data_IF_937549097182
#
_entry.id   IF_937549097182
#
_cell.length_a   1.000
_cell.length_b   1.000
_cell.length_c   1.000
_cell.angle_alpha   90.00
_cell.angle_beta   90.00
_cell.angle_gamma   90.00
#
_symmetry.space_group_name_H-M   'P 1'
#
loop_
_entity.id
_entity.type
_entity.pdbx_description
1 polymer ?
#
# COMPACT_ATOMS: atom_id res chain seq x y z
N UNK A 1 7.74 1.15 -11.27
CA UNK A 1 7.40 0.04 -11.28
C UNK A 1 6.41 -0.21 -12.33
N UNK A 2 4.89 0.39 -12.03
CA UNK A 2 3.88 0.80 -12.71
C UNK A 2 4.43 1.35 -13.52
N UNK A 3 4.33 2.25 -13.60
CA UNK A 3 4.62 3.45 -15.00
C UNK A 3 5.64 2.48 -16.03
N UNK A 4 6.57 1.83 -15.94
CA UNK A 4 7.17 0.86 -16.83
C UNK A 4 6.64 -0.75 -17.59
N UNK A 5 5.50 -0.69 -16.66
CA UNK A 5 4.90 -2.44 -16.83
C UNK A 5 3.24 -1.52 -17.69
N UNK A 6 3.25 -0.28 -17.70
CA UNK A 6 2.21 0.20 -18.30
C UNK A 6 2.78 0.27 -19.74
N UNK A 7 3.88 1.22 -19.58
CA UNK A 7 4.24 1.59 -21.14
C UNK A 7 4.36 0.29 -21.83
N UNK A 8 5.04 -0.72 -21.38
CA UNK A 8 5.29 -2.02 -22.20
C UNK A 8 4.48 -2.18 -22.84
N UNK A 9 3.40 -2.35 -21.76
CA UNK A 9 1.97 -2.57 -22.67
C UNK A 9 1.56 -2.42 -23.54
N UNK A 10 1.32 -1.07 -23.34
CA UNK A 10 1.00 -0.02 -24.98
C UNK A 10 1.90 -0.28 -25.75
N UNK A 11 3.42 -0.10 -25.36
CA UNK A 11 3.99 -0.46 -26.55
C UNK A 11 4.17 -1.41 -27.69
N UNK A 12 3.75 -2.69 -26.55
CA UNK A 12 3.03 -4.62 -27.57
C UNK A 12 2.10 -4.33 -28.18
N UNK A 13 0.72 -3.63 -27.50
CA UNK A 13 -0.55 -2.95 -28.09
C UNK A 13 -0.51 -2.33 -29.29
N UNK A 14 0.20 -1.10 -28.92
CA UNK A 14 0.35 -0.16 -29.92
C UNK A 14 1.01 -0.79 -31.01
N UNK A 15 2.14 -1.84 -31.14
CA UNK A 15 3.15 -2.56 -31.87
C UNK A 15 2.35 -3.24 -32.86
N UNK A 16 1.54 -4.17 -31.70
CA UNK A 16 0.19 -4.80 -32.35
C UNK A 16 -0.86 -4.37 -33.33
N UNK A 17 -0.74 -3.42 -33.55
CA UNK A 17 -2.23 -2.50 -34.82
C UNK A 17 -2.98 -1.64 -33.36
N UNK A 18 -2.76 -1.29 -32.40
CA UNK A 18 -3.48 -0.85 -31.73
C UNK A 18 -4.73 -1.71 -31.37
N UNK A 19 -5.83 -1.18 -30.50
CA UNK A 19 -7.32 -1.28 -30.32
C UNK A 19 -8.29 -0.82 -31.37
N UNK A 20 -8.92 -1.84 -32.27
CA UNK A 20 -9.49 -2.04 -33.22
C UNK A 20 -8.49 -0.97 -34.17
N UNK A 21 -7.72 -0.93 -34.41
CA UNK A 21 -6.95 -0.12 -35.42
C UNK A 21 -6.33 1.29 -34.44
N UNK A 22 -6.78 1.59 -33.80
CA UNK A 22 -6.65 2.61 -33.12
C UNK A 22 -5.56 2.81 -32.25
N UNK A 23 -4.26 3.21 -32.33
CA UNK A 23 -3.04 3.47 -31.27
C UNK A 23 -3.83 3.83 -29.69
N UNK A 24 -3.08 3.66 -28.53
CA UNK A 24 -3.29 4.16 -27.52
C UNK A 24 -2.51 5.46 -26.95
N UNK A 25 -2.52 6.79 -26.51
CA UNK A 25 -2.27 7.47 -26.08
C UNK A 25 -2.23 7.51 -25.07
N UNK A 26 -1.29 8.10 -24.30
CA UNK A 26 -0.70 7.78 -22.73
C UNK A 26 -0.20 9.37 -22.48
N UNK A 27 -0.38 9.84 -21.19
CA UNK A 27 0.47 10.76 -20.38
C UNK A 27 0.61 10.01 -18.91
N UNK A 28 1.89 10.06 -18.05
CA UNK A 28 1.70 10.41 -16.90
C UNK A 28 1.97 11.58 -15.81
N UNK A 29 1.44 11.41 -15.16
CA UNK A 29 1.72 12.35 -13.87
C UNK A 29 2.18 11.78 -12.51
N UNK A 30 2.90 12.35 -11.83
CA UNK A 30 3.67 11.99 -10.58
C UNK A 30 2.91 12.80 -8.98
N UNK A 31 2.13 11.69 -8.79
CA UNK A 31 1.50 11.95 -7.05
C UNK A 31 2.29 12.25 -6.22
N UNK A 32 4.01 11.94 -6.17
CA UNK A 32 4.73 11.47 -5.05
C UNK A 32 3.84 10.85 -3.54
N UNK A 33 3.02 10.26 -3.98
CA UNK A 33 2.22 9.12 -2.89
C UNK A 33 1.15 10.08 -2.05
N UNK A 34 1.14 11.92 -2.65
CA UNK A 34 0.83 12.86 -1.50
C UNK A 34 -1.08 12.99 -2.03
N UNK A 35 -2.10 12.92 -1.29
CA UNK A 35 -3.84 12.68 -1.97
C UNK A 35 -3.40 14.25 -2.75
N UNK A 36 -3.08 15.14 -1.88
CA UNK A 36 -3.53 16.67 -3.00
C UNK A 36 -3.20 17.01 -3.93
N UNK A 37 -1.36 16.22 -4.45
CA UNK A 37 -1.05 16.03 -5.50
C UNK A 37 -1.38 15.25 -6.40
N UNK A 38 -2.32 13.78 -6.21
CA UNK A 38 -2.69 12.85 -6.75
C UNK A 38 -4.04 13.36 -7.30
N UNK A 39 -5.04 14.35 -6.49
CA UNK A 39 -5.95 15.03 -6.78
C UNK A 39 -5.89 15.81 -8.17
N UNK A 40 -4.81 16.62 -8.00
CA UNK A 40 -4.07 17.82 -8.95
C UNK A 40 -3.64 17.53 -10.11
N UNK A 41 -2.96 15.50 -10.11
CA UNK A 41 -2.31 15.01 -11.22
C UNK A 41 -3.41 14.54 -12.01
N UNK A 42 -4.62 14.09 -11.57
CA UNK A 42 -5.96 13.26 -12.04
C UNK A 42 -6.82 14.83 -12.88
N UNK A 43 -6.82 16.26 -12.16
CA UNK A 43 -7.29 17.17 -13.02
C UNK A 43 -6.23 17.78 -13.93
N UNK A 44 -4.95 17.39 -14.35
CA UNK A 44 -3.74 17.91 -15.27
C UNK A 44 -4.40 16.45 -16.27
N UNK A 45 -4.42 15.08 -16.13
CA UNK A 45 -4.77 14.13 -17.16
C UNK A 45 -6.24 14.28 -17.63
N UNK A 46 -7.24 14.82 -16.83
CA UNK A 46 -8.30 15.15 -17.70
C UNK A 46 -8.47 16.38 -18.55
N UNK A 47 -7.69 17.31 -18.20
CA UNK A 47 -7.63 18.57 -18.78
C UNK A 47 -6.74 17.89 -20.32
N UNK A 48 -6.32 17.08 -20.38
CA UNK A 48 -5.52 16.39 -21.36
C UNK A 48 -6.30 15.79 -22.35
N UNK A 49 -7.79 15.35 -21.91
CA UNK A 49 -8.72 14.59 -22.55
C UNK A 49 -8.90 12.93 -21.95
N UNK A 50 -7.73 12.52 -20.74
CA UNK A 50 -8.35 11.02 -20.77
C UNK A 50 -9.57 10.35 -20.96
N UNK A 51 -9.25 9.45 -21.33
CA UNK A 51 -10.50 8.40 -21.57
C UNK A 51 -10.53 7.48 -20.22
N UNK A 52 -9.56 7.16 -19.52
CA UNK A 52 -9.54 5.94 -18.27
C UNK A 52 -8.06 6.56 -17.99
N UNK A 53 -8.37 6.30 -16.04
CA UNK A 53 -6.95 6.23 -15.35
C UNK A 53 -6.76 4.82 -15.30
N UNK A 54 -5.09 4.34 -15.45
CA UNK A 54 -4.69 3.30 -14.75
C UNK A 54 -4.08 3.96 -13.72
N UNK A 55 -4.40 3.92 -12.39
CA UNK A 55 -3.80 4.60 -10.93
C UNK A 55 -5.13 4.77 -10.06
N UNK A 56 -4.57 5.34 -8.67
CA UNK A 56 -3.23 5.70 -8.49
C UNK A 56 -2.27 4.89 -7.87
N UNK A 57 -0.90 4.86 -7.88
CA UNK A 57 -0.33 3.42 -7.26
C UNK A 57 -0.66 3.21 -5.98
N UNK A 58 -0.65 4.37 -4.79
CA UNK A 58 -0.64 3.79 -3.44
C UNK A 58 -2.32 4.44 -3.10
N UNK A 59 -2.14 3.65 -1.67
CA UNK A 59 -3.83 3.54 -0.85
C UNK A 59 -4.53 4.94 -0.97
N UNK A 60 -3.57 5.43 0.06
CA UNK A 60 -4.17 6.98 0.69
C UNK A 60 -4.45 7.98 -0.61
N UNK A 61 -3.40 8.08 -1.85
CA UNK A 61 -3.38 9.09 -3.02
C UNK A 61 -5.06 8.00 -3.52
N UNK A 62 -5.20 7.32 -4.23
CA UNK A 62 -6.12 6.67 -4.62
C UNK A 62 -7.67 6.57 -3.75
N UNK A 63 -7.93 6.38 -2.65
CA UNK A 63 -9.11 6.83 -1.93
C UNK A 63 -9.39 8.46 -1.50
N UNK A 64 -8.51 9.17 -2.35
CA UNK A 64 -8.69 10.86 -2.63
C UNK A 64 -9.11 10.73 -4.06
N UNK A 65 -8.71 10.56 -5.04
CA UNK A 65 -8.97 10.36 -6.05
C UNK A 65 -10.30 9.66 -7.16
N UNK A 66 -10.05 8.24 -6.17
CA UNK A 66 -11.81 7.61 -6.80
C UNK A 66 -12.96 8.68 -6.61
N UNK A 67 -13.07 9.82 -5.82
CA UNK A 67 -14.13 10.43 -5.30
C UNK A 67 -14.26 11.28 -6.85
N UNK A 68 -13.23 11.38 -7.21
CA UNK A 68 -13.53 12.54 -8.73
C UNK A 68 -13.71 11.91 -9.86
N UNK A 69 -12.94 10.72 -9.64
CA UNK A 69 -13.25 9.57 -10.81
C UNK A 69 -14.96 9.31 -11.01
N UNK A 70 -15.64 9.10 -9.75
CA UNK A 70 -17.06 8.98 -9.57
C UNK A 70 -17.40 10.18 -10.13
N UNK A 71 -17.45 11.20 -9.28
CA UNK A 71 -18.08 12.76 -9.81
C UNK A 71 -18.34 12.71 -11.53
N UNK A 72 -17.06 12.51 -11.96
CA UNK A 72 -16.71 12.60 -13.65
C UNK A 72 -17.15 11.23 -14.67
N UNK A 73 -17.58 10.43 -13.38
CA UNK A 73 -18.00 9.44 -14.29
C UNK A 73 -16.83 8.34 -15.14
N UNK A 74 -15.00 9.08 -14.70
CA UNK A 74 -14.35 8.28 -15.06
C UNK A 74 -13.97 6.60 -14.32
N UNK A 75 -13.70 6.38 -15.78
CA UNK A 75 -12.86 4.25 -15.40
C UNK A 75 -11.77 4.96 -14.72
N UNK A 76 -11.52 4.33 -13.47
CA UNK A 76 -10.26 3.76 -12.58
C UNK A 76 -9.80 1.97 -12.82
N UNK A 77 -8.93 1.93 -13.00
CA UNK A 77 -8.32 0.99 -12.62
C UNK A 77 -6.93 1.37 -11.70
N UNK A 78 -6.73 0.85 -10.38
CA UNK A 78 -5.44 0.94 -9.30
C UNK A 78 -5.08 0.01 -9.77
N UNK A 79 -3.58 -0.40 -9.93
CA UNK A 79 -3.05 -1.45 -10.28
C UNK A 79 -2.39 -1.71 -8.90
N UNK A 80 -2.29 -1.15 -8.39
CA UNK A 80 -1.79 -1.80 -6.71
C UNK A 80 -1.86 -0.83 -5.35
N UNK A 81 -3.12 -0.41 -5.38
CA UNK A 81 -3.81 0.34 -4.66
C UNK A 81 -4.57 -0.77 -3.51
N UNK A 82 -4.18 -1.13 -2.84
CA UNK A 82 -4.94 -2.32 -1.97
C UNK A 82 -5.71 -1.95 -0.71
N UNK A 83 -6.02 -0.77 -0.38
CA UNK A 83 -7.22 -0.11 0.72
C UNK A 83 -8.37 -1.00 -0.12
N UNK A 84 -9.56 -1.20 0.95
CA UNK A 84 -11.14 -1.45 0.83
C UNK A 84 -11.36 -0.35 -0.23
N UNK A 85 -11.52 0.92 0.26
CA UNK A 85 -12.16 1.85 -0.36
C UNK A 85 -11.97 2.46 -1.96
N UNK A 86 -10.32 2.27 -1.70
CA UNK A 86 -9.88 2.25 -3.38
C UNK A 86 -10.83 2.44 -4.82
N UNK A 87 -11.92 1.47 -3.94
CA UNK A 87 -12.83 0.64 -5.41
C UNK A 87 -14.24 0.51 -4.92
N UNK A 88 -14.55 1.82 -3.93
CA UNK A 88 -16.01 1.68 -3.10
C UNK A 88 -17.02 2.18 -4.45
N UNK A 89 -16.74 2.81 -5.47
CA UNK A 89 -17.48 2.88 -6.45
C UNK A 89 -17.23 2.46 -7.89
N UNK A 90 -18.74 2.39 -8.30
CA UNK A 90 -18.79 1.17 -9.48
C UNK A 90 -17.99 1.23 -10.55
N UNK A 91 -17.40 2.53 -10.72
CA UNK A 91 -16.51 2.94 -11.78
C UNK A 91 -15.32 2.45 -11.56
N UNK A 92 -14.40 2.00 -10.48
CA UNK A 92 -13.26 1.72 -9.66
C UNK A 92 -13.03 0.40 -9.46
N UNK A 93 -11.89 -0.14 -10.29
CA UNK A 93 -11.29 -1.19 -9.84
C UNK A 93 -9.49 -1.89 -10.04
N UNK A 94 -9.81 -2.96 -9.16
CA UNK A 94 -8.04 -3.36 -8.76
C UNK A 94 -7.94 -4.56 -9.35
N UNK A 95 -6.54 -4.11 -9.81
CA UNK A 95 -5.98 -5.59 -10.18
C UNK A 95 -5.20 -6.45 -8.93
N UNK A 96 -4.49 -5.59 -7.92
CA UNK A 96 -4.04 -6.70 -6.58
C UNK A 96 -5.22 -7.35 -5.57
N UNK A 97 -4.64 -8.18 -4.85
CA UNK A 97 -5.18 -7.86 -3.76
C UNK A 97 -5.11 -6.94 -2.74
N UNK A 98 -6.39 -7.32 -1.71
CA UNK A 98 -7.11 -6.43 -0.35
C UNK A 98 -6.23 -5.79 0.87
N UNK A 99 -5.78 -5.21 1.61
CA UNK A 99 -5.09 -4.80 2.46
C UNK A 99 -5.83 -5.96 3.41
N UNK A 100 -7.45 -6.16 3.55
CA UNK A 100 -7.41 -7.26 4.79
C UNK A 100 -7.43 -8.61 4.44
N UNK A 101 -6.94 -9.19 2.97
CA UNK A 101 -6.50 -10.33 2.62
C UNK A 101 -4.73 -10.29 3.06
N UNK A 102 -3.83 -9.37 2.69
CA UNK A 102 -2.82 -9.19 3.15
C UNK A 102 -2.52 -9.29 4.70
N UNK A 103 -3.64 -8.88 5.75
CA UNK A 103 -3.37 -8.88 7.32
C UNK A 103 -3.51 -10.50 7.36
N UNK A 104 -4.70 -10.88 7.34
CA UNK A 104 -4.93 -12.14 7.40
C UNK A 104 -3.87 -13.23 6.75
N UNK A 105 -3.97 -13.03 5.76
CA UNK A 105 -2.74 -13.97 4.88
C UNK A 105 -1.29 -13.92 5.46
N UNK A 106 -0.56 -12.86 6.17
CA UNK A 106 0.77 -12.82 6.63
C UNK A 106 0.43 -13.31 7.86
N UNK A 107 -0.70 -13.17 9.16
CA UNK A 107 -1.00 -13.69 10.20
C UNK A 107 -1.14 -15.60 10.58
N UNK A 108 -2.11 -16.11 9.11
CA UNK A 108 -2.27 -17.42 8.75
C UNK A 108 -0.76 -17.78 8.62
N UNK A 109 0.20 -17.34 8.33
CA UNK A 109 1.67 -17.46 7.52
C UNK A 109 2.72 -18.01 8.77
N UNK A 110 2.43 -17.05 9.15
CA UNK A 110 3.34 -17.10 10.79
C UNK A 110 3.06 -17.82 11.58
N UNK A 111 1.73 -18.52 11.71
CA UNK A 111 0.85 -18.95 12.66
C UNK A 111 1.39 -20.61 11.88
N UNK A 112 0.81 -20.83 10.86
CA UNK A 112 0.94 -22.47 10.26
C UNK A 112 1.85 -22.96 10.08
N UNK A 113 3.08 -22.16 9.51
CA UNK A 113 4.65 -22.53 9.70
C UNK A 113 5.69 -21.75 11.11
N UNK A 114 4.65 -21.56 12.17
CA UNK A 114 5.41 -21.49 13.44
C UNK A 114 6.56 -20.57 13.32
N UNK A 115 6.16 -19.38 12.65
CA UNK A 115 7.66 -18.76 12.45
C UNK A 115 7.72 -17.71 13.73
N UNK A 116 6.75 -17.89 14.77
CA UNK A 116 6.32 -16.55 15.85
C UNK A 116 5.60 -17.23 16.83
N UNK A 117 5.84 -16.86 17.73
CA UNK A 117 4.76 -16.81 18.61
C UNK A 117 4.34 -15.53 19.85
N UNK A 118 4.97 -14.40 19.95
CA UNK A 118 5.05 -13.44 20.13
C UNK A 118 5.50 -12.22 18.92
N UNK A 119 4.19 -11.64 18.53
CA UNK A 119 4.40 -10.56 16.99
C UNK A 119 4.61 -9.20 17.83
N UNK A 120 5.68 -8.17 17.59
CA UNK A 120 5.26 -7.01 17.67
C UNK A 120 4.80 -6.34 15.98
N UNK A 121 4.67 -5.24 15.97
CA UNK A 121 3.81 -4.97 14.89
C UNK A 121 4.77 -3.19 14.82
N UNK A 122 5.04 -2.55 13.48
CA UNK A 122 5.37 -1.25 14.03
C UNK A 122 4.57 -0.78 12.64
N UNK A 123 3.92 -0.09 12.58
CA UNK A 123 2.84 0.77 11.50
C UNK A 123 2.81 2.11 11.38
N UNK A 124 2.46 2.28 10.00
CA UNK A 124 2.23 4.28 9.87
C UNK A 124 0.67 4.39 10.02
N UNK A 125 -0.13 4.72 11.07
CA UNK A 125 -0.85 5.33 11.66
C UNK A 125 -1.91 6.48 10.79
N UNK A 126 -0.96 7.24 9.75
CA UNK A 126 -1.81 8.20 9.38
C UNK A 126 -1.51 7.61 7.34
N UNK A 127 -1.48 6.56 7.28
CA UNK A 127 -1.20 5.65 5.78
C UNK A 127 -2.54 4.89 5.93
N UNK A 128 -3.22 4.59 4.93
CA UNK A 128 -4.62 4.09 4.81
C UNK A 128 -4.02 2.56 4.55
N UNK A 129 -3.21 2.34 3.86
CA UNK A 129 -2.50 0.69 3.43
C UNK A 129 -2.06 0.33 5.02
N UNK A 130 -0.73 0.94 5.75
CA UNK A 130 -0.51 0.47 6.69
C UNK A 130 -1.27 0.12 7.74
N UNK A 131 -2.34 1.02 7.90
CA UNK A 131 -3.24 1.12 8.94
C UNK A 131 -4.17 0.08 8.51
N UNK A 132 -4.94 -0.37 7.54
CA UNK A 132 -5.77 -1.13 7.47
C UNK A 132 -4.95 -3.10 7.13
N UNK A 133 -3.95 -3.33 7.12
CA UNK A 133 -3.11 -4.44 6.96
C UNK A 133 -2.97 -4.59 8.72
N UNK A 134 -2.54 -3.91 9.51
CA UNK A 134 -2.58 -3.63 10.66
C UNK A 134 -3.50 -4.17 11.67
N UNK A 135 -4.72 -3.69 11.00
CA UNK A 135 -5.62 -3.73 12.02
C UNK A 135 -6.13 -5.08 11.70
N UNK A 136 -6.73 -6.28 10.26
CA UNK A 136 -6.50 -7.54 9.81
C UNK A 136 -6.04 -8.34 10.39
N UNK A 137 -4.21 -7.75 10.38
CA UNK A 137 -3.68 -8.87 10.94
C UNK A 137 -3.57 -8.93 12.52
N UNK A 138 -3.94 -8.02 13.08
CA UNK A 138 -3.95 -8.27 14.15
C UNK A 138 -5.69 -9.21 14.69
N UNK A 139 -6.26 -8.95 14.05
CA UNK A 139 -7.47 -9.57 14.11
C UNK A 139 -7.48 -11.26 13.90
N UNK A 140 -6.64 -11.41 13.23
CA UNK A 140 -6.49 -13.03 12.81
C UNK A 140 -5.28 -13.39 13.34
N UNK A 141 -4.36 -12.61 13.61
CA UNK A 141 -3.33 -13.45 15.22
C UNK A 141 -3.87 -13.47 15.65
N UNK A 142 -5.30 -13.13 16.69
CA UNK A 142 -5.42 -13.38 17.89
C UNK A 142 -6.36 -14.79 17.27
N UNK A 143 -7.08 -14.78 16.25
CA UNK A 143 -7.85 -16.03 16.16
C UNK A 143 -6.99 -17.22 15.31
N UNK A 144 -5.73 -17.08 15.49
CA UNK A 144 -4.67 -17.92 15.12
C UNK A 144 -3.85 -18.53 16.59
N UNK A 145 -3.90 -17.84 17.62
CA UNK A 145 -3.29 -18.01 18.89
C UNK A 145 -1.64 -16.94 18.43
N UNK A 146 -1.95 -16.03 17.63
CA UNK A 146 -0.64 -15.25 18.05
C UNK A 146 -0.37 -14.35 19.11
N UNK A 147 0.14 -14.26 19.65
CA UNK A 147 0.82 -12.87 20.88
C UNK A 147 1.00 -11.90 20.07
N UNK A 148 -0.02 -11.30 19.83
CA UNK A 148 0.58 -9.37 19.64
C UNK A 148 1.17 -8.81 21.10
N UNK A 149 2.42 -8.89 20.93
CA UNK A 149 2.84 -7.74 22.33
C UNK A 149 2.86 -6.83 22.27
N UNK A 150 3.41 -6.15 21.27
CA UNK A 150 3.02 -4.76 20.98
C UNK A 150 2.90 -4.43 19.73
N UNK A 151 1.94 -3.34 19.43
CA UNK A 151 1.45 -2.62 18.31
C UNK A 151 2.47 -1.01 18.26
N UNK A 152 2.91 -0.57 17.71
CA UNK A 152 3.39 0.15 18.10
C UNK A 152 3.39 1.71 16.73
N UNK A 153 3.03 2.66 16.54
CA UNK A 153 2.66 3.20 15.45
C UNK A 153 3.47 4.75 15.79
N UNK A 154 3.83 4.80 14.49
CA UNK A 154 4.52 6.10 13.99
C UNK A 154 3.43 7.19 12.84
N UNK A 155 3.90 8.19 12.54
CA UNK A 155 3.28 9.06 11.16
C UNK A 155 3.91 9.28 10.39
N UNK A 156 3.31 9.77 9.52
CA UNK A 156 4.15 10.70 8.19
C UNK A 156 4.92 11.47 8.86
N UNK A 157 4.77 12.31 9.44
CA UNK A 157 5.97 13.64 10.47
C UNK A 157 7.25 12.98 10.88
N UNK A 158 6.86 11.80 11.25
CA UNK A 158 7.95 11.05 12.54
C UNK A 158 8.09 9.97 11.70
N UNK A 159 8.99 9.49 10.70
CA UNK A 159 9.64 8.43 10.23
C UNK A 159 10.62 8.34 9.61
N UNK A 160 12.10 8.81 11.03
CA UNK A 160 13.05 8.91 10.45
C UNK A 160 13.43 7.95 11.91
N UNK A 161 12.83 8.35 12.95
CA UNK A 161 13.72 7.71 13.79
C UNK A 161 12.70 6.55 14.51
N UNK A 162 13.45 5.19 14.87
CA UNK A 162 11.85 4.47 15.31
C UNK A 162 12.55 3.67 16.53
N UNK A 163 13.72 4.34 17.39
CA UNK A 163 14.30 3.85 18.47
C UNK A 163 13.19 3.49 19.86
N UNK A 164 12.48 4.40 19.82
CA UNK A 164 10.95 4.34 20.44
C UNK A 164 10.50 2.94 20.53
N UNK A 165 9.79 2.71 19.21
CA UNK A 165 9.08 1.70 18.87
C UNK A 165 9.66 0.33 18.81
N UNK A 166 11.35 0.20 18.29
CA UNK A 166 11.60 -0.72 18.44
C UNK A 166 12.33 -1.23 20.07
N UNK A 167 12.99 -0.41 20.96
CA UNK A 167 13.03 -0.33 22.37
C UNK A 167 11.78 -1.04 22.83
N UNK A 168 10.31 -0.74 22.29
CA UNK A 168 9.17 -0.99 23.00
C UNK A 168 8.90 -2.59 22.63
N UNK A 169 9.29 -3.03 21.37
CA UNK A 169 9.15 -4.25 20.37
C UNK A 169 10.33 -4.92 21.37
N UNK A 170 11.53 -4.61 21.35
CA UNK A 170 12.45 -5.32 22.20
C UNK A 170 12.01 -5.70 23.56
N UNK A 171 11.67 -4.85 24.15
CA UNK A 171 11.19 -4.79 25.69
C UNK A 171 10.08 -5.56 26.07
N UNK A 172 8.91 -6.12 24.92
CA UNK A 172 7.84 -6.73 24.83
C UNK A 172 8.34 -8.67 24.78
N UNK A 173 9.73 -8.52 23.94
CA UNK A 173 9.79 -10.43 23.82
C UNK A 173 8.96 -10.53 23.29
N UNK A 174 8.89 -9.80 21.64
CA UNK A 174 8.53 -10.30 20.69
C UNK A 174 9.83 -11.10 20.16
N UNK A 175 9.33 -12.06 19.08
CA UNK A 175 10.21 -13.23 18.58
C UNK A 175 9.89 -12.73 16.87
N UNK A 176 9.07 -12.25 16.59
CA UNK A 176 8.97 -11.38 15.22
C UNK A 176 8.20 -9.94 15.27
N UNK A 177 8.98 -9.22 14.62
CA UNK A 177 8.42 -7.68 14.01
C UNK A 177 7.68 -7.78 12.49
N UNK A 178 6.33 -7.73 12.44
CA UNK A 178 5.76 -7.58 11.61
C UNK A 178 5.48 -6.16 11.07
N UNK A 179 6.27 -5.55 10.02
CA UNK A 179 6.22 -4.43 9.45
C UNK A 179 5.52 -4.23 7.76
N UNK A 180 3.89 -3.82 8.08
CA UNK A 180 3.06 -3.56 6.96
C UNK A 180 3.39 -2.40 6.51
N UNK A 181 4.41 -1.81 6.33
CA UNK A 181 5.02 -0.40 5.84
C UNK A 181 5.55 -0.26 4.51
N UNK A 182 5.86 0.75 4.19
CA UNK A 182 6.64 1.03 2.89
C UNK A 182 8.37 0.54 2.82
N UNK A 183 9.14 0.39 2.09
CA UNK A 183 10.38 -0.05 2.03
C UNK A 183 11.59 0.48 2.22
N UNK A 184 11.21 2.25 2.36
CA UNK A 184 11.98 3.08 3.04
C UNK A 184 11.87 2.90 4.58
N UNK A 185 10.84 3.20 5.29
CA UNK A 185 10.81 2.86 6.54
C UNK A 185 11.09 1.75 7.13
N UNK A 186 10.96 0.14 6.28
CA UNK A 186 11.04 -0.57 6.86
C UNK A 186 12.66 -0.67 6.54
N UNK A 187 13.32 -0.27 5.83
CA UNK A 187 14.66 0.01 5.62
C UNK A 187 15.51 0.45 7.31
N UNK A 188 14.87 1.57 6.90
CA UNK A 188 15.51 2.64 8.31
C UNK A 188 14.90 2.02 9.77
N UNK A 189 14.05 0.98 10.01
CA UNK A 189 13.92 0.38 10.92
C UNK A 189 14.81 -0.63 11.16
N UNK A 190 14.77 -1.67 10.11
CA UNK A 190 15.94 -3.00 10.15
C UNK A 190 17.72 -2.42 10.39
N UNK A 191 17.64 -1.07 10.09
CA UNK A 191 19.13 -0.40 10.55
C UNK A 191 19.00 -0.05 11.73
N UNK A 192 18.13 0.78 12.18
CA UNK A 192 18.00 0.84 13.68
C UNK A 192 17.79 -0.59 14.64
N UNK A 193 17.13 -1.33 14.25
CA UNK A 193 17.06 -2.65 14.97
C UNK A 193 18.90 -2.90 15.31
N UNK A 194 19.01 -3.68 13.92
CA UNK A 194 20.78 -3.70 13.77
C UNK A 194 21.52 -2.89 14.61
N UNK A 195 21.76 -1.25 15.13
CA UNK A 195 21.77 -0.76 15.47
C UNK A 195 21.93 -1.03 17.18
N UNK A 196 21.00 -1.48 17.55
CA UNK A 196 20.22 -2.17 18.78
C UNK A 196 20.55 -3.33 19.43
N UNK A 197 20.90 -3.92 18.55
CA UNK A 197 21.48 -5.36 18.60
C UNK A 197 19.89 -6.61 18.70
N UNK A 198 19.04 -5.77 18.24
CA UNK A 198 17.53 -6.09 18.06
C UNK A 198 17.57 -7.19 16.78
N UNK A 199 17.23 -8.43 16.71
CA UNK A 199 17.37 -9.67 15.74
C UNK A 199 15.93 -10.28 16.01
N UNK A 200 15.09 -10.13 16.20
CA UNK A 200 13.62 -10.98 16.24
C UNK A 200 13.31 -11.64 15.20
#
# INVERSE_FOLDING_TARGET
AVKNGIQLAVDEINAAGGINGKQIEYKFEDDQADSEKSVNAYNTLKDWGMQALIGTTTSTPCTAVVEETHSDNMFQLTPSATAVDSIQYDNAFRMCFSDPNQGSASADYIAENKLATKVAIIYNSSDTYSSGIYQTFATEAKAKGLDVVAAEAFTADNKTDFSVQLKKAQSSGADLVFLPIYYQEASAILQQAAKLDYHP
#
